data_IF_195368161081
#
_entry.id   IF_195368161081
#
_cell.length_a   1.000
_cell.length_b   1.000
_cell.length_c   1.000
_cell.angle_alpha   90.00
_cell.angle_beta   90.00
_cell.angle_gamma   90.00
#
_symmetry.space_group_name_H-M   'P 1'
#
loop_
_entity.id
_entity.type
_entity.pdbx_description
1 polymer ?
#
# COMPACT_ATOMS: atom_id res chain seq x y z
N UNK A 1 -8.80 28.64 -6.17
CA UNK A 1 -8.89 27.95 -5.43
C UNK A 1 -7.70 28.16 -4.01
N UNK A 2 -8.51 26.78 -3.17
CA UNK A 2 -8.05 27.03 -2.00
C UNK A 2 -6.70 26.42 -1.59
N UNK A 3 -5.52 26.69 -0.80
CA UNK A 3 -4.73 25.86 -0.90
C UNK A 3 -4.88 24.95 -0.09
N UNK A 4 -3.82 23.70 0.11
CA UNK A 4 -4.24 22.48 0.97
C UNK A 4 -4.41 22.91 2.34
N UNK A 5 -3.60 23.72 2.99
CA UNK A 5 -3.57 24.48 4.28
C UNK A 5 -4.70 25.03 4.47
N UNK A 6 -5.07 25.55 3.68
CA UNK A 6 -6.54 26.33 3.75
C UNK A 6 -7.66 25.68 4.24
N UNK A 7 -7.53 24.09 3.11
CA UNK A 7 -8.76 23.51 3.25
C UNK A 7 -8.80 22.75 4.36
N UNK A 8 -7.49 22.51 4.78
CA UNK A 8 -7.27 21.44 6.42
C UNK A 8 -7.71 22.68 7.08
N UNK A 9 -7.51 23.53 7.45
CA UNK A 9 -7.93 24.27 8.46
C UNK A 9 -9.21 24.95 8.47
N UNK A 10 -10.04 24.68 7.30
CA UNK A 10 -11.40 25.13 7.18
C UNK A 10 -12.14 23.72 7.80
N UNK A 11 -11.59 22.79 7.12
CA UNK A 11 -12.30 21.31 7.78
C UNK A 11 -12.33 21.10 9.36
N UNK A 12 -10.96 21.31 9.76
CA UNK A 12 -11.00 21.29 11.11
C UNK A 12 -11.56 22.15 12.17
N UNK A 13 -11.75 23.70 12.08
CA UNK A 13 -12.55 24.61 12.18
C UNK A 13 -14.10 24.01 12.25
N UNK A 14 -14.54 23.58 10.57
CA UNK A 14 -15.98 23.24 10.54
C UNK A 14 -16.61 22.30 11.26
N UNK A 15 -16.07 21.07 11.58
CA UNK A 15 -15.65 19.73 12.23
C UNK A 15 -15.66 20.34 13.83
N UNK A 16 -15.43 21.04 14.73
CA UNK A 16 -15.33 21.60 15.96
C UNK A 16 -16.60 22.56 16.31
N UNK A 17 -17.00 23.25 14.86
CA UNK A 17 -18.05 24.12 15.02
C UNK A 17 -19.35 23.05 14.88
N UNK A 18 -19.16 22.04 14.16
CA UNK A 18 -20.61 21.13 14.26
C UNK A 18 -20.44 20.36 15.41
N UNK A 19 -19.34 20.00 15.70
CA UNK A 19 -19.44 18.80 17.02
C UNK A 19 -18.57 19.09 17.79
N UNK A 20 -18.04 20.14 18.76
CA UNK A 20 -16.71 20.63 19.41
C UNK A 20 -15.95 19.72 20.14
N UNK A 21 -16.12 18.85 21.30
CA UNK A 21 -15.55 17.96 21.26
C UNK A 21 -15.94 16.44 21.13
N UNK A 22 -17.16 16.10 21.01
CA UNK A 22 -17.69 14.93 20.95
C UNK A 22 -17.85 14.45 19.43
N UNK A 23 -17.17 13.42 18.94
CA UNK A 23 -16.99 13.26 17.64
C UNK A 23 -17.85 11.76 17.18
N UNK A 24 -19.07 12.17 16.37
CA UNK A 24 -20.04 11.51 15.83
C UNK A 24 -19.54 10.20 15.23
N UNK A 25 -20.06 9.50 15.09
CA UNK A 25 -19.82 8.01 14.32
C UNK A 25 -19.30 8.90 12.69
N UNK A 26 -18.37 7.82 12.02
CA UNK A 26 -18.10 8.44 10.82
C UNK A 26 -18.99 8.11 9.55
N UNK A 27 -20.37 6.83 9.73
CA UNK A 27 -21.31 7.12 9.13
C UNK A 27 -22.35 7.91 9.21
N UNK A 28 -21.98 8.84 10.46
CA UNK A 28 -23.37 9.93 10.74
C UNK A 28 -22.86 11.28 9.63
N UNK A 29 -21.01 11.43 10.07
CA UNK A 29 -20.75 12.74 9.14
C UNK A 29 -21.09 12.54 7.78
N UNK A 30 -20.84 11.23 7.20
CA UNK A 30 -20.66 10.94 5.94
C UNK A 30 -22.48 11.22 5.42
N UNK A 31 -23.33 11.20 6.00
CA UNK A 31 -24.48 11.52 5.83
C UNK A 31 -24.86 12.54 6.00
N UNK A 32 -24.45 13.34 6.73
CA UNK A 32 -25.01 15.26 7.05
C UNK A 32 -23.69 15.40 6.34
N UNK A 33 -22.60 15.79 6.83
CA UNK A 33 -21.53 16.20 5.79
C UNK A 33 -21.05 15.90 4.53
N UNK A 34 -21.17 15.00 3.72
CA UNK A 34 -20.65 14.35 2.68
C UNK A 34 -19.34 15.33 2.04
N UNK A 35 -19.08 16.23 2.17
CA UNK A 35 -17.96 17.18 1.31
C UNK A 35 -16.77 17.43 2.79
N UNK A 36 -17.71 17.61 3.71
CA UNK A 36 -16.44 17.67 4.80
C UNK A 36 -16.00 16.13 5.20
N UNK A 37 -16.64 15.18 5.19
CA UNK A 37 -15.79 13.64 5.02
C UNK A 37 -15.38 13.39 4.17
N UNK A 38 -15.33 13.96 3.07
CA UNK A 38 -14.90 13.62 1.49
C UNK A 38 -13.13 14.39 1.90
N UNK A 39 -13.51 15.48 2.01
CA UNK A 39 -12.30 16.25 2.26
C UNK A 39 -11.33 15.69 3.49
N UNK A 40 -12.01 15.35 4.91
CA UNK A 40 -11.03 14.63 5.83
C UNK A 40 -10.07 13.28 5.14
N UNK A 41 -11.25 12.09 4.21
CA UNK A 41 -10.65 11.23 4.06
C UNK A 41 -9.53 11.94 2.82
N UNK A 42 -9.40 12.95 1.96
CA UNK A 42 -8.50 13.51 0.91
C UNK A 42 -7.23 13.49 1.78
N UNK A 43 -7.05 14.33 2.73
CA UNK A 43 -6.08 14.84 3.46
C UNK A 43 -5.63 14.30 4.69
N UNK A 44 -6.08 13.25 5.27
CA UNK A 44 -5.73 12.39 6.76
C UNK A 44 -6.25 11.15 6.79
N UNK A 45 -6.35 10.62 5.03
CA UNK A 45 -6.60 9.17 4.66
C UNK A 45 -7.77 8.37 5.74
N UNK A 46 -8.53 9.05 6.62
CA UNK A 46 -9.16 8.34 7.69
C UNK A 46 -9.61 9.31 8.85
N UNK A 47 -11.10 8.91 9.14
CA UNK A 47 -11.89 9.86 9.89
C UNK A 47 -10.60 9.49 11.38
N UNK A 48 -10.45 8.42 11.64
CA UNK A 48 -9.81 8.02 13.28
C UNK A 48 -8.49 8.91 12.98
N UNK A 49 -7.53 9.68 12.15
CA UNK A 49 -6.52 10.03 11.94
C UNK A 49 -7.02 11.47 11.59
N UNK A 50 -8.14 12.12 11.79
CA UNK A 50 -8.62 13.30 10.96
C UNK A 50 -8.64 13.89 12.83
N UNK A 51 -9.63 12.45 13.44
CA UNK A 51 -9.58 13.31 14.75
C UNK A 51 -8.56 13.22 16.05
N UNK A 52 -7.34 12.56 15.93
CA UNK A 52 -6.33 12.51 16.47
C UNK A 52 -5.57 13.37 16.26
N UNK A 53 -5.70 14.03 15.04
CA UNK A 53 -4.93 15.20 14.53
C UNK A 53 -5.43 16.64 15.38
N UNK A 54 -6.89 16.62 15.63
CA UNK A 54 -7.58 17.80 16.42
C UNK A 54 -7.96 17.30 18.25
N UNK A 55 -6.87 16.40 18.58
CA UNK A 55 -7.34 15.94 19.54
C UNK A 55 -8.83 15.26 19.97
N UNK A 56 -9.53 15.06 19.21
CA UNK A 56 -11.08 14.58 20.06
C UNK A 56 -11.00 13.26 19.99
N UNK A 57 -11.49 12.37 21.09
CA UNK A 57 -11.18 11.26 21.55
C UNK A 57 -12.55 10.23 20.44
N UNK A 58 -12.29 9.56 19.53
CA UNK A 58 -13.09 8.81 18.47
C UNK A 58 -14.66 7.83 19.25
N UNK A 59 -15.24 7.55 18.66
CA UNK A 59 -16.67 7.40 19.41
C UNK A 59 -16.06 5.79 19.34
N UNK A 60 -16.80 5.10 20.55
CA UNK A 60 -16.86 3.53 20.75
C UNK A 60 -17.04 2.80 19.56
N UNK A 61 -15.88 2.00 19.34
CA UNK A 61 -16.43 1.05 18.21
C UNK A 61 -17.58 0.33 18.06
N UNK A 62 -18.32 -0.08 17.37
CA UNK A 62 -19.48 -1.31 17.27
C UNK A 62 -18.54 -2.04 17.17
N UNK A 63 -19.34 -3.45 17.82
CA UNK A 63 -18.69 -4.71 17.79
C UNK A 63 -18.03 -5.09 16.77
N UNK A 64 -18.69 -5.45 15.65
CA UNK A 64 -18.29 -5.59 14.61
C UNK A 64 -16.90 -5.13 13.83
N UNK A 65 -16.49 -3.18 14.12
CA UNK A 65 -15.17 -2.56 14.22
C UNK A 65 -14.63 -3.33 14.87
N UNK A 66 -14.71 -3.68 16.91
CA UNK A 66 -13.85 -4.32 17.56
C UNK A 66 -13.56 -5.13 17.39
N UNK A 67 -14.11 -6.12 16.56
CA UNK A 67 -13.61 -7.71 16.11
C UNK A 67 -12.77 -7.75 14.68
N UNK A 68 -12.60 -6.49 14.12
CA UNK A 68 -12.10 -5.93 12.89
C UNK A 68 -11.08 -5.74 13.57
N UNK A 69 -10.65 -4.63 14.42
CA UNK A 69 -9.25 -3.99 15.15
C UNK A 69 -8.60 -5.19 15.98
N UNK A 70 -9.24 -6.51 16.30
CA UNK A 70 -8.68 -7.31 17.32
C UNK A 70 -8.19 -8.49 15.63
N UNK A 71 -9.14 -8.58 14.62
CA UNK A 71 -8.37 -9.47 13.39
C UNK A 71 -7.24 -8.83 13.27
N UNK A 72 -7.45 -7.49 12.68
CA UNK A 72 -6.14 -6.34 12.05
C UNK A 72 -4.59 -6.61 12.51
N UNK A 73 -5.02 -6.27 14.29
CA UNK A 73 -4.25 -6.80 15.40
C UNK A 73 -3.46 -7.93 15.57
N UNK A 74 -3.83 -9.46 14.72
CA UNK A 74 -3.65 -10.24 15.14
C UNK A 74 -2.94 -10.74 13.81
N UNK A 75 -3.31 -10.01 12.60
CA UNK A 75 -2.23 -10.06 11.57
C UNK A 75 -0.75 -9.53 11.24
N UNK A 76 -0.98 -7.99 11.80
CA UNK A 76 -0.17 -7.29 12.50
C UNK A 76 0.84 -8.16 13.25
N UNK A 77 0.58 -8.34 14.76
CA UNK A 77 1.47 -9.46 15.42
C UNK A 77 2.42 -10.28 14.25
N UNK A 78 1.42 -11.12 13.65
CA UNK A 78 1.73 -12.62 13.32
C UNK A 78 2.74 -11.84 12.20
N UNK A 79 2.21 -10.62 11.29
CA UNK A 79 3.65 -10.35 10.02
C UNK A 79 4.89 -9.63 10.84
N UNK A 80 4.53 -8.70 11.89
CA UNK A 80 6.15 -8.81 12.53
C UNK A 80 6.93 -9.73 12.96
N UNK A 81 6.13 -10.61 13.90
CA UNK A 81 6.92 -11.85 14.28
C UNK A 81 7.72 -13.08 13.32
N UNK A 82 6.90 -12.96 12.10
CA UNK A 82 7.31 -13.81 10.80
C UNK A 82 8.32 -12.78 10.20
N UNK A 83 9.26 -11.94 10.85
CA UNK A 83 10.02 -11.22 9.66
C UNK A 83 9.57 -10.33 8.87
N UNK A 84 8.19 -9.73 8.82
CA UNK A 84 7.71 -8.52 8.14
C UNK A 84 7.22 -9.55 6.92
N UNK A 85 7.02 -11.11 6.60
CA UNK A 85 6.50 -11.74 5.79
C UNK A 85 5.03 -11.34 5.92
N UNK A 86 4.03 -11.36 5.24
CA UNK A 86 2.93 -11.74 4.83
C UNK A 86 2.83 -13.07 4.59
N UNK A 87 1.04 -13.83 4.69
CA UNK A 87 1.42 -15.34 4.82
C UNK A 87 1.26 -15.28 2.81
N UNK A 88 0.62 -14.63 2.33
CA UNK A 88 0.83 -14.47 0.88
C UNK A 88 2.02 -13.84 0.16
N UNK A 89 2.77 -13.77 0.47
CA UNK A 89 4.34 -13.21 0.52
C UNK A 89 5.24 -14.73 0.39
N UNK A 90 4.67 -15.54 1.52
CA UNK A 90 5.59 -16.93 1.75
C UNK A 90 5.04 -17.49 0.83
N UNK A 91 4.44 -17.73 0.40
CA UNK A 91 3.70 -18.92 -1.10
C UNK A 91 4.41 -18.29 -2.08
N UNK A 92 4.25 -17.07 -2.16
CA UNK A 92 5.10 -16.55 -3.44
C UNK A 92 6.53 -16.68 -3.50
N UNK A 93 7.07 -16.61 -2.56
CA UNK A 93 8.62 -16.88 -2.05
C UNK A 93 9.38 -18.19 -2.82
N UNK A 94 8.43 -19.36 -2.52
CA UNK A 94 8.76 -20.78 -2.84
C UNK A 94 8.27 -20.54 -4.59
N UNK A 95 7.84 -20.16 -5.08
CA UNK A 95 7.92 -19.93 -6.48
C UNK A 95 8.81 -18.99 -6.98
N UNK A 96 9.54 -17.96 -6.40
CA UNK A 96 10.02 -16.63 -6.73
C UNK A 96 11.83 -17.35 -6.46
N UNK A 97 11.97 -18.34 -5.93
CA UNK A 97 12.87 -18.51 -5.09
C UNK A 97 13.50 -19.64 -6.35
N UNK A 98 12.66 -20.44 -6.61
CA UNK A 98 13.06 -21.48 -7.66
C UNK A 98 12.70 -20.58 -9.41
N UNK A 99 11.97 -20.21 -9.37
CA UNK A 99 12.33 -18.84 -10.73
C UNK A 99 13.95 -18.46 -10.78
N UNK A 100 14.13 -17.83 -9.61
CA UNK A 100 15.48 -16.89 -9.41
C UNK A 100 16.48 -17.64 -9.29
N UNK A 101 16.89 -19.02 -9.16
CA UNK A 101 17.39 -20.48 -9.29
C UNK A 101 17.25 -20.37 -10.73
N UNK A 102 16.65 -20.87 -11.26
CA UNK A 102 16.28 -21.00 -12.59
C UNK A 102 17.30 -19.90 -14.06
N UNK A 103 17.07 -18.97 -12.97
CA UNK A 103 17.46 -17.59 -14.39
C UNK A 103 18.38 -16.75 -13.95
N UNK A 104 19.27 -17.49 -12.41
CA UNK A 104 20.30 -16.75 -12.11
C UNK A 104 20.01 -15.23 -11.60
N UNK A 105 19.11 -15.04 -10.90
CA UNK A 105 18.65 -13.72 -10.24
C UNK A 105 18.81 -13.92 -8.69
N UNK A 106 18.97 -12.70 -8.41
CA UNK A 106 18.69 -12.55 -6.58
C UNK A 106 17.64 -11.66 -6.57
N UNK A 107 16.74 -11.30 -5.47
CA UNK A 107 16.11 -10.46 -4.97
C UNK A 107 16.28 -10.18 -3.50
N UNK A 108 15.63 -8.86 -3.64
CA UNK A 108 15.73 -8.12 -2.15
C UNK A 108 14.38 -8.32 -1.30
N UNK A 109 13.49 -8.79 -0.18
CA UNK A 109 12.61 -8.66 0.57
C UNK A 109 12.78 -7.05 1.27
N UNK A 110 11.46 -6.44 1.34
CA UNK A 110 11.16 -5.38 2.13
C UNK A 110 12.35 -4.13 1.32
N UNK A 111 12.55 -4.13 0.08
CA UNK A 111 13.62 -3.09 -0.62
C UNK A 111 13.50 -2.23 -0.15
N UNK A 112 14.20 -1.06 0.45
CA UNK A 112 13.54 0.21 0.55
C UNK A 112 13.90 1.57 -0.55
N UNK A 113 12.92 1.85 -1.25
CA UNK A 113 12.92 2.82 -2.30
C UNK A 113 12.59 4.06 -1.85
N UNK A 114 13.34 5.19 -2.29
CA UNK A 114 12.80 6.65 -1.83
C UNK A 114 11.27 6.77 -2.27
N UNK A 115 10.66 7.78 -1.32
CA UNK A 115 9.16 7.47 -1.31
C UNK A 115 9.24 8.98 -2.77
N UNK A 116 7.99 9.29 -3.44
CA UNK A 116 7.79 10.11 -4.53
C UNK A 116 8.02 11.30 -3.78
N UNK A 117 7.43 11.91 -2.48
CA UNK A 117 7.07 13.34 -1.87
C UNK A 117 8.58 13.27 -1.11
N UNK A 118 9.48 12.32 -1.22
CA UNK A 118 11.01 12.90 -0.71
C UNK A 118 11.28 12.31 0.84
N UNK A 119 10.36 12.08 1.60
CA UNK A 119 9.89 11.96 3.29
C UNK A 119 9.60 10.77 3.06
N UNK A 120 10.43 9.42 3.55
CA UNK A 120 10.67 8.10 3.72
C UNK A 120 10.51 7.31 2.47
N UNK A 121 10.23 5.85 2.66
CA UNK A 121 10.52 4.82 1.57
C UNK A 121 9.16 3.90 1.22
N UNK A 122 9.38 3.90 -0.06
CA UNK A 122 8.36 2.64 -0.10
C UNK A 122 9.02 1.33 0.30
N UNK A 123 8.46 0.68 0.91
CA UNK A 123 9.00 -1.06 0.64
C UNK A 123 8.27 -1.97 -0.34
N UNK A 124 8.92 -2.82 -1.25
CA UNK A 124 9.23 -3.59 -2.01
C UNK A 124 9.03 -5.19 -1.59
N UNK A 125 7.75 -5.94 -2.30
CA UNK A 125 7.86 -7.24 -1.55
C UNK A 125 8.67 -8.17 -2.31
N UNK A 126 9.21 -7.68 -3.60
CA UNK A 126 10.37 -8.59 -4.32
C UNK A 126 10.98 -7.68 -4.94
N UNK A 127 12.20 -7.50 -4.71
CA UNK A 127 12.81 -6.23 -6.07
C UNK A 127 14.21 -7.21 -6.31
N UNK A 128 14.91 -7.14 -8.15
CA UNK A 128 15.30 -8.40 -8.71
C UNK A 128 16.41 -7.36 -8.82
N UNK A 129 17.32 -8.34 -9.29
CA UNK A 129 19.06 -8.26 -9.44
C UNK A 129 19.13 -9.36 -10.29
N UNK A 130 19.82 -8.93 -11.05
CA UNK A 130 21.34 -10.13 -11.89
C UNK A 130 22.27 -9.56 -11.55
N UNK A 131 22.87 -10.66 -10.64
CA UNK A 131 24.30 -10.60 -10.45
C UNK A 131 24.10 -9.37 -9.56
N UNK A 132 25.26 -7.98 -9.82
CA UNK A 132 24.59 -6.76 -8.56
C UNK A 132 24.59 -5.45 -9.70
N UNK A 133 23.24 -6.18 -11.22
CA UNK A 133 22.90 -5.44 -11.68
C UNK A 133 21.00 -4.91 -11.26
N UNK A 134 20.72 -3.92 -10.75
CA UNK A 134 19.27 -4.10 -10.71
C UNK A 134 18.50 -4.18 -11.86
N UNK A 135 17.24 -5.10 -12.07
CA UNK A 135 16.79 -5.21 -13.09
C UNK A 135 15.22 -4.26 -13.23
N UNK A 136 15.40 -3.22 -12.47
CA UNK A 136 14.46 -2.30 -12.37
C UNK A 136 12.84 -2.97 -12.34
N UNK A 137 12.76 -3.75 -11.56
CA UNK A 137 11.74 -4.85 -11.27
C UNK A 137 11.26 -5.12 -9.77
N UNK A 138 9.88 -5.22 -9.88
CA UNK A 138 9.51 -5.16 -8.48
C UNK A 138 8.14 -6.45 -8.64
N UNK A 139 7.84 -7.00 -7.89
CA UNK A 139 6.63 -8.21 -7.61
C UNK A 139 5.85 -7.34 -5.72
N UNK A 140 4.60 -7.36 -6.26
CA UNK A 140 3.90 -7.02 -5.38
C UNK A 140 3.03 -8.32 -5.15
N UNK A 141 2.86 -8.52 -3.90
CA UNK A 141 1.79 -9.72 -3.39
C UNK A 141 0.90 -8.64 -2.42
N UNK A 142 -0.59 -8.72 -3.57
CA UNK A 142 -1.79 -7.74 -2.87
C UNK A 142 -2.47 -8.74 -2.03
N UNK A 143 -2.45 -8.77 -1.05
CA UNK A 143 -3.16 -9.46 -0.18
C UNK A 143 -4.68 -8.58 0.16
N UNK A 144 -5.58 -9.11 0.85
CA UNK A 144 -6.53 -8.79 1.30
C UNK A 144 -6.91 -7.29 1.73
N UNK A 145 -6.11 -6.67 2.53
CA UNK A 145 -6.03 -5.43 2.70
C UNK A 145 -5.52 -4.57 2.14
N UNK A 146 -5.31 -4.64 0.69
CA UNK A 146 -5.23 -3.93 -0.71
C UNK A 146 -6.55 -3.06 -0.77
N UNK A 147 -7.56 -3.67 -0.57
CA UNK A 147 -8.61 -3.62 -1.28
C UNK A 147 -10.28 -2.94 -0.53
N UNK A 148 -9.18 -2.21 0.96
CA UNK A 148 -10.20 -1.97 1.90
C UNK A 148 -9.36 0.05 1.71
N UNK A 149 -10.64 0.80 1.14
CA UNK A 149 -10.61 2.50 1.25
C UNK A 149 -9.52 3.06 0.31
N UNK A 150 -9.12 4.07 0.38
CA UNK A 150 -8.83 4.62 -1.36
C UNK A 150 -7.39 3.88 -1.78
N UNK A 151 -7.19 2.61 -1.72
CA UNK A 151 -6.04 1.97 -1.67
C UNK A 151 -5.27 2.33 -3.52
N UNK A 152 -6.49 1.72 -3.70
CA UNK A 152 -5.99 2.04 -5.56
C UNK A 152 -5.51 3.02 -6.57
N UNK A 153 -6.44 3.85 -5.69
CA UNK A 153 -5.69 5.89 -6.38
C UNK A 153 -4.13 5.26 -6.09
N UNK A 154 -3.88 5.52 -4.81
CA UNK A 154 -2.46 5.94 -4.14
C UNK A 154 -1.72 4.61 -4.99
N UNK A 155 -2.26 3.32 -4.97
CA UNK A 155 -1.62 2.55 -5.81
C UNK A 155 -0.76 2.83 -7.38
N UNK A 156 -2.01 3.13 -7.85
CA UNK A 156 -1.59 3.54 -9.11
C UNK A 156 -0.47 5.03 -8.93
N UNK A 157 -1.02 6.10 -8.17
CA UNK A 157 0.14 6.91 -8.74
C UNK A 157 1.51 6.69 -7.75
N UNK A 158 1.65 5.40 -7.08
CA UNK A 158 3.01 5.22 -6.71
C UNK A 158 3.45 3.85 -7.90
N UNK A 159 2.69 3.22 -8.26
CA UNK A 159 3.05 2.43 -9.64
C UNK A 159 3.32 3.65 -10.47
N UNK A 160 2.63 4.83 -11.22
CA UNK A 160 3.07 5.56 -12.37
C UNK A 160 4.25 6.27 -11.96
N UNK A 161 4.37 6.34 -10.11
CA UNK A 161 5.91 7.63 -10.01
C UNK A 161 7.30 6.46 -10.32
N UNK A 162 6.85 5.15 -9.74
CA UNK A 162 7.79 3.91 -9.95
C UNK A 162 8.61 3.69 -11.55
N UNK A 163 7.30 3.92 -12.41
CA UNK A 163 7.00 3.65 -13.72
C UNK A 163 8.31 4.76 -14.90
N UNK A 164 8.27 6.40 -14.18
CA UNK A 164 8.66 7.20 -14.61
C UNK A 164 9.82 6.94 -13.70
N UNK A 165 10.57 6.27 -12.96
CA UNK A 165 11.97 6.03 -12.38
C UNK A 165 12.28 4.42 -13.15
N UNK A 166 11.99 4.15 -14.28
CA UNK A 166 12.26 2.70 -15.41
C UNK A 166 11.91 1.53 -14.19
N UNK A 167 11.30 1.54 -12.83
CA UNK A 167 11.02 -0.07 -12.77
C UNK A 167 9.21 -0.26 -12.48
N UNK A 168 9.27 -1.67 -12.82
CA UNK A 168 7.99 -2.24 -13.69
C UNK A 168 8.01 -2.82 -12.45
N UNK A 169 6.32 -2.90 -12.33
CA UNK A 169 5.73 -3.59 -11.07
C UNK A 169 4.72 -4.61 -11.74
N UNK A 170 5.25 -6.08 -10.77
CA UNK A 170 4.03 -7.30 -11.54
C UNK A 170 3.34 -6.87 -10.16
N UNK A 171 2.00 -7.13 -10.28
CA UNK A 171 0.86 -7.08 -8.87
C UNK A 171 0.44 -8.88 -9.22
N UNK A 172 0.96 -9.53 -8.20
CA UNK A 172 -0.17 -10.75 -8.15
C UNK A 172 -0.97 -10.90 -6.45
N UNK A 173 -2.28 -10.46 -7.34
CA UNK A 173 -3.18 -10.74 -5.97
C UNK A 173 -3.77 -12.23 -5.86
N UNK A 174 -4.36 -12.24 -4.83
CA UNK A 174 -5.17 -13.98 -4.12
C UNK A 174 -6.16 -14.08 -5.12
N UNK A 175 -6.44 -13.51 -5.49
CA UNK A 175 -7.61 -13.44 -6.75
C UNK A 175 -7.11 -14.00 -8.11
N UNK A 176 -5.90 -14.04 -8.14
CA UNK A 176 -5.45 -14.04 -9.64
C UNK A 176 -5.41 -15.88 -9.83
N UNK A 177 -5.33 -16.85 -11.13
CA UNK A 177 -5.49 -18.02 -11.00
C UNK A 177 -4.15 -18.50 -10.43
N UNK A 178 -4.13 -19.34 -9.53
CA UNK A 178 -2.59 -19.98 -9.10
C UNK A 178 -1.85 -20.90 -9.86
N UNK A 179 -2.56 -21.71 -10.33
CA UNK A 179 -1.81 -22.08 -11.39
C UNK A 179 -1.30 -21.31 -13.14
N UNK A 180 -1.53 -20.06 -12.74
CA UNK A 180 -1.15 -18.86 -13.80
C UNK A 180 0.17 -18.06 -12.82
N UNK A 181 0.69 -18.06 -11.72
CA UNK A 181 1.43 -17.15 -10.77
C UNK A 181 2.98 -17.93 -11.94
N UNK A 182 3.31 -18.94 -12.22
CA UNK A 182 4.85 -19.28 -12.77
C UNK A 182 4.62 -18.58 -13.90
N UNK A 183 3.99 -18.91 -14.76
CA UNK A 183 4.12 -18.00 -16.29
C UNK A 183 3.95 -16.76 -15.90
N UNK A 184 2.93 -15.88 -14.79
CA UNK A 184 3.17 -14.53 -15.12
C UNK A 184 4.62 -13.95 -14.57
N UNK A 185 5.15 -14.81 -13.02
CA UNK A 185 6.44 -13.92 -12.96
C UNK A 185 7.34 -14.18 -13.96
N UNK A 186 7.52 -15.34 -14.75
CA UNK A 186 8.41 -16.15 -14.93
C UNK A 186 8.39 -14.83 -16.52
N UNK A 187 7.29 -14.99 -17.24
CA UNK A 187 6.93 -13.82 -18.54
C UNK A 187 7.84 -12.45 -18.11
N UNK A 188 7.28 -11.90 -16.72
CA UNK A 188 7.77 -10.83 -16.85
C UNK A 188 9.12 -10.25 -16.41
N UNK A 189 9.52 -11.60 -15.62
CA UNK A 189 11.28 -11.34 -15.56
C UNK A 189 11.75 -11.84 -16.89
N UNK A 190 11.80 -12.37 -17.51
CA UNK A 190 12.18 -12.63 -18.70
C UNK A 190 12.02 -11.23 -19.47
N UNK A 191 11.32 -10.63 -19.78
CA UNK A 191 11.25 -9.55 -20.43
C UNK A 191 11.88 -8.27 -19.90
N UNK A 192 12.38 -8.25 -18.82
CA UNK A 192 12.78 -7.13 -18.33
C UNK A 192 14.57 -7.60 -18.26
N UNK A 193 14.95 -8.95 -18.14
CA UNK A 193 15.79 -9.65 -18.47
C UNK A 193 16.44 -8.85 -19.96
N UNK A 194 15.78 -9.25 -21.22
CA UNK A 194 15.41 -8.60 -22.37
C UNK A 194 15.96 -7.52 -22.61
N UNK A 195 15.14 -6.49 -21.69
CA UNK A 195 15.03 -4.98 -21.46
C UNK A 195 16.63 -4.65 -21.63
N UNK A 196 17.33 -4.87 -20.15
CA UNK A 196 18.40 -4.44 -19.52
C UNK A 196 19.27 -5.24 -20.58
N UNK A 197 19.02 -5.95 -21.30
CA UNK A 197 20.51 -6.41 -22.22
C UNK A 197 20.65 -5.83 -23.11
N UNK A 198 19.44 -5.21 -24.11
CA UNK A 198 19.48 -4.52 -25.06
C UNK A 198 19.84 -3.01 -25.20
N UNK A 199 20.04 -2.20 -23.85
CA UNK A 199 20.40 -0.94 -23.20
C UNK A 199 22.13 -1.38 -22.68
N UNK A 200 22.56 -2.34 -22.80
CA UNK A 200 24.26 -2.45 -22.81
C UNK A 200 25.06 -2.79 -23.88
N UNK A 201 24.64 -2.61 -25.28
CA UNK A 201 25.12 -2.37 -26.50
C UNK A 201 24.99 -0.94 -26.96
#
# INVERSE_FOLDING_TARGET
MLTEKQEKERAKKLFKKLYGKKAPHYKVLKKEHPLLFNIIMKYWNGYRAFLRSINIKPPKPTPREKAFIEFSSRCAKRYYKNGEWSTFEKEMKTLIDKICLDLGLTYIHNYKYPSMKGKGYYKFDFYFFLGNKELKARIECDGVFHRIGNTAERDKAIDDYLRSKGIETLRITVKDDPNKYAIKILAFLLKRIGDTSEMAT
#
